data_IF_676555017602
#
_entry.id   IF_676555017602
#
_cell.length_a   1.000
_cell.length_b   1.000
_cell.length_c   1.000
_cell.angle_alpha   90.00
_cell.angle_beta   90.00
_cell.angle_gamma   90.00
#
_symmetry.space_group_name_H-M   'P 1'
#
loop_
_entity.id
_entity.type
_entity.pdbx_description
1 polymer ?
#
# COMPACT_ATOMS: atom_id res chain seq x y z
N UNK A 1 -14.64 2.04 -0.60
CA UNK A 1 -13.73 1.00 -0.01
C UNK A 1 -15.07 0.43 0.63
N UNK A 2 -14.77 -1.03 0.60
CA UNK A 2 -16.32 -2.13 1.24
C UNK A 2 -15.28 -2.87 2.00
N UNK A 3 -15.97 -3.52 2.79
CA UNK A 3 -15.44 -4.38 3.77
C UNK A 3 -16.51 -5.58 3.69
N UNK A 4 -16.25 -6.57 3.53
CA UNK A 4 -16.85 -8.14 3.10
C UNK A 4 -16.43 -9.26 3.86
N UNK A 5 -16.80 -10.51 4.51
CA UNK A 5 -17.04 -11.41 3.99
C UNK A 5 -16.37 -11.93 5.64
N UNK A 6 -16.96 -11.50 6.54
CA UNK A 6 -16.20 -11.98 7.87
C UNK A 6 -16.62 -13.16 8.59
N UNK A 7 -15.74 -13.97 8.42
CA UNK A 7 -15.41 -15.54 8.94
C UNK A 7 -14.61 -15.61 9.95
N UNK A 8 -15.21 -16.52 11.20
CA UNK A 8 -14.57 -16.69 12.57
C UNK A 8 -13.87 -17.95 12.36
N UNK A 9 -12.74 -18.00 12.44
CA UNK A 9 -11.99 -18.58 12.56
C UNK A 9 -11.17 -19.12 13.97
N UNK A 10 -11.24 -19.74 14.75
CA UNK A 10 -10.77 -20.02 15.68
C UNK A 10 -10.80 -18.87 16.62
N UNK A 11 -11.69 -18.24 16.95
CA UNK A 11 -12.09 -16.68 17.38
C UNK A 11 -11.31 -15.46 16.79
N UNK A 12 -10.64 -16.01 16.03
CA UNK A 12 -10.14 -14.95 14.54
C UNK A 12 -11.49 -14.12 13.75
N UNK A 13 -11.65 -13.43 13.10
CA UNK A 13 -12.10 -12.99 11.93
C UNK A 13 -11.09 -12.56 10.78
N UNK A 14 -11.48 -13.58 9.98
CA UNK A 14 -11.21 -12.91 8.20
C UNK A 14 -11.85 -11.81 7.73
N UNK A 15 -11.04 -10.43 7.45
CA UNK A 15 -12.27 -9.17 7.27
C UNK A 15 -11.44 -8.93 5.80
N UNK A 16 -12.50 -8.94 4.31
CA UNK A 16 -12.05 -8.83 3.03
C UNK A 16 -12.34 -7.13 3.03
N UNK A 17 -10.93 -6.29 2.60
CA UNK A 17 -11.23 -5.44 1.92
C UNK A 17 -10.61 -5.04 0.78
N UNK A 18 -11.86 -4.12 0.11
CA UNK A 18 -11.82 -3.93 -1.08
C UNK A 18 -11.86 -2.36 -1.88
N UNK A 19 -10.94 -2.01 -2.45
CA UNK A 19 -10.90 -1.07 -2.85
C UNK A 19 -10.85 -1.30 -4.66
N UNK A 20 -11.77 -0.78 -5.05
CA UNK A 20 -12.16 -1.08 -6.70
C UNK A 20 -12.02 -2.12 -6.98
N UNK A 21 -11.14 -2.90 -8.00
CA UNK A 21 -10.84 -3.70 -8.21
C UNK A 21 -9.92 -4.89 -7.39
N UNK A 22 -9.28 -4.37 -6.90
CA UNK A 22 -8.18 -4.90 -5.86
C UNK A 22 -9.11 -5.45 -4.62
N UNK A 23 -8.63 -6.25 -3.57
CA UNK A 23 -9.22 -7.41 -2.39
C UNK A 23 -7.62 -7.74 -1.99
N UNK A 24 -8.00 -7.53 -0.70
CA UNK A 24 -6.85 -8.42 0.41
C UNK A 24 -7.61 -8.76 1.14
N UNK A 25 -6.79 -9.97 2.17
CA UNK A 25 -7.39 -10.23 3.65
C UNK A 25 -6.82 -9.98 4.72
N UNK A 26 -7.60 -9.60 5.80
CA UNK A 26 -6.54 -9.49 7.05
C UNK A 26 -6.94 -9.81 8.61
N UNK A 27 -6.79 -10.69 9.59
CA UNK A 27 -6.92 -11.10 9.91
C UNK A 27 -6.66 -10.75 11.51
N UNK A 28 -7.95 -10.62 12.32
CA UNK A 28 -8.06 -9.89 13.18
C UNK A 28 -8.73 -10.66 14.73
N UNK A 29 -8.06 -10.68 16.11
CA UNK A 29 -9.23 -11.30 17.05
C UNK A 29 -9.90 -9.62 17.63
N UNK A 30 -11.42 -9.98 18.03
CA UNK A 30 -11.91 -8.95 18.95
C UNK A 30 -11.05 -7.87 19.89
N UNK A 31 -10.10 -8.65 20.24
CA UNK A 31 -8.64 -7.70 21.68
C UNK A 31 -8.18 -6.53 20.61
N UNK A 32 -8.06 -7.11 19.24
CA UNK A 32 -6.94 -6.29 18.18
C UNK A 32 -8.01 -4.87 18.09
N UNK A 33 -9.43 -4.89 17.71
CA UNK A 33 -10.61 -4.52 17.06
C UNK A 33 -10.29 -3.02 18.97
N UNK A 34 -10.66 -4.06 19.64
CA UNK A 34 -10.52 -2.99 21.05
C UNK A 34 -9.80 -2.47 21.05
N UNK A 35 -8.35 -2.36 20.79
CA UNK A 35 -7.15 -2.26 20.58
C UNK A 35 -7.16 -0.67 19.79
N UNK A 36 -7.51 -1.36 19.10
CA UNK A 36 -7.77 -0.23 17.49
C UNK A 36 -8.79 0.93 18.15
N UNK A 37 -9.97 0.78 18.81
CA UNK A 37 -10.65 1.21 19.15
C UNK A 37 -10.38 2.78 20.03
N UNK A 38 -9.32 2.30 21.32
CA UNK A 38 -8.97 3.01 22.14
C UNK A 38 -8.12 3.95 22.13
N UNK A 39 -6.98 3.55 20.60
CA UNK A 39 -6.29 4.59 19.88
C UNK A 39 -7.46 5.55 19.60
N UNK A 40 -8.06 5.26 18.53
CA UNK A 40 -9.21 6.03 17.94
C UNK A 40 -9.82 6.73 18.69
N UNK A 41 -10.42 6.85 19.76
CA UNK A 41 -10.67 7.03 21.29
C UNK A 41 -10.17 8.35 21.65
N UNK A 42 -8.77 7.75 22.14
CA UNK A 42 -7.88 8.60 22.34
C UNK A 42 -7.31 10.01 21.70
N UNK A 43 -7.01 9.30 20.34
CA UNK A 43 -6.39 10.59 19.41
C UNK A 43 -7.24 11.14 18.66
N UNK A 44 -8.52 10.79 18.20
CA UNK A 44 -9.65 11.29 17.58
C UNK A 44 -11.10 11.55 18.22
N UNK A 45 -11.10 11.26 19.64
CA UNK A 45 -12.08 11.47 20.04
C UNK A 45 -13.79 10.96 19.53
N UNK A 46 -12.96 9.94 18.71
CA UNK A 46 -14.41 8.37 18.41
C UNK A 46 -15.14 8.54 19.76
N UNK A 47 -16.40 7.87 19.81
CA UNK A 47 -17.50 7.57 20.42
C UNK A 47 -16.92 6.24 21.27
N UNK A 48 -17.21 5.86 22.64
CA UNK A 48 -16.74 4.75 23.44
C UNK A 48 -17.72 4.06 23.16
N UNK A 49 -18.73 4.10 22.63
CA UNK A 49 -19.83 3.23 23.26
C UNK A 49 -19.92 2.75 21.48
N UNK A 50 -19.22 2.59 20.12
CA UNK A 50 -19.62 2.36 18.92
C UNK A 50 -19.18 1.17 18.54
N UNK A 51 -17.53 0.13 19.67
CA UNK A 51 -17.04 -0.83 19.30
C UNK A 51 -18.16 -1.63 20.51
N UNK A 52 -18.61 -2.57 19.02
CA UNK A 52 -19.58 -3.60 19.93
C UNK A 52 -18.69 -4.35 21.60
N UNK A 53 -19.38 -4.69 22.74
CA UNK A 53 -19.38 -4.94 23.98
C UNK A 53 -18.48 -6.29 24.07
N UNK A 54 -17.19 -6.48 24.44
CA UNK A 54 -16.74 -7.61 24.54
C UNK A 54 -17.58 -8.72 25.93
N UNK A 55 -17.42 -9.85 25.17
CA UNK A 55 -18.31 -10.75 25.74
C UNK A 55 -17.25 -11.22 27.09
N UNK A 56 -17.77 -11.06 28.14
CA UNK A 56 -17.12 -11.41 29.88
C UNK A 56 -17.25 -12.60 30.29
N UNK A 57 -18.58 -13.39 29.83
CA UNK A 57 -19.15 -14.89 30.30
C UNK A 57 -19.77 -15.37 29.45
N UNK A 58 -19.75 -16.94 28.91
CA UNK A 58 -20.23 -17.73 28.51
C UNK A 58 -19.89 -18.25 27.43
N UNK A 59 -20.58 -19.68 26.95
CA UNK A 59 -19.97 -20.00 25.42
C UNK A 59 -20.53 -18.91 24.02
N UNK A 60 -19.50 -18.77 22.83
CA UNK A 60 -19.62 -18.33 21.93
C UNK A 60 -20.90 -19.00 20.99
N UNK A 61 -22.32 -18.44 21.49
CA UNK A 61 -23.47 -18.97 20.29
C UNK A 61 -22.77 -18.54 19.17
N UNK A 62 -23.28 -19.34 17.98
CA UNK A 62 -23.24 -19.18 16.16
C UNK A 62 -23.91 -17.76 16.32
N UNK A 63 -25.45 -17.54 16.71
CA UNK A 63 -26.27 -16.16 16.70
C UNK A 63 -25.45 -15.16 17.05
N UNK A 64 -24.28 -15.28 18.36
CA UNK A 64 -23.75 -14.12 19.03
C UNK A 64 -22.44 -13.80 17.91
N UNK A 65 -21.80 -14.68 17.71
CA UNK A 65 -20.86 -14.73 16.72
C UNK A 65 -21.53 -13.57 15.50
N UNK A 66 -21.93 -14.13 15.05
CA UNK A 66 -22.54 -13.82 13.54
C UNK A 66 -22.91 -12.39 13.96
N UNK A 67 -24.21 -12.00 15.10
CA UNK A 67 -24.71 -10.87 15.23
C UNK A 67 -23.00 -9.75 15.82
N UNK A 68 -21.84 -10.39 16.16
CA UNK A 68 -21.00 -9.56 16.23
C UNK A 68 -20.11 -9.54 14.73
N UNK A 69 -20.08 -10.21 14.21
CA UNK A 69 -19.59 -9.91 12.38
C UNK A 69 -20.03 -8.79 12.07
N UNK A 70 -21.38 -8.85 11.99
CA UNK A 70 -21.91 -7.74 11.52
C UNK A 70 -21.69 -6.49 11.92
N UNK A 71 -21.59 -6.00 13.61
CA UNK A 71 -21.51 -5.36 14.27
C UNK A 71 -19.80 -4.77 14.05
N UNK A 72 -19.08 -5.69 14.04
CA UNK A 72 -17.48 -5.27 13.44
C UNK A 72 -17.69 -4.70 12.32
N UNK A 73 -18.33 -5.40 11.12
CA UNK A 73 -18.39 -4.76 9.56
C UNK A 73 -18.78 -3.40 9.66
N UNK A 74 -20.22 -3.23 10.05
CA UNK A 74 -20.33 -1.82 10.27
C UNK A 74 -19.40 -0.85 11.03
N UNK A 75 -18.89 -1.19 12.14
CA UNK A 75 -18.09 -0.50 12.80
C UNK A 75 -17.14 0.25 12.04
N UNK A 76 -16.10 -0.71 11.11
CA UNK A 76 -15.28 -0.49 10.62
C UNK A 76 -15.64 0.34 9.25
N UNK A 77 -16.99 -0.08 8.53
CA UNK A 77 -17.16 0.79 7.48
C UNK A 77 -17.70 2.18 7.74
N UNK A 78 -18.22 2.32 9.19
CA UNK A 78 -17.98 3.68 9.55
C UNK A 78 -16.87 4.53 9.76
N UNK A 79 -16.17 4.29 10.14
CA UNK A 79 -14.99 4.54 10.94
C UNK A 79 -14.35 5.23 9.34
N UNK A 80 -14.17 4.08 8.30
CA UNK A 80 -13.65 4.47 6.92
C UNK A 80 -14.27 5.87 6.06
N UNK A 81 -15.65 6.07 6.70
CA UNK A 81 -16.57 6.98 5.99
C UNK A 81 -16.06 8.42 7.04
N UNK A 82 -16.29 7.84 8.34
CA UNK A 82 -15.86 9.03 9.26
C UNK A 82 -14.46 10.03 8.98
N UNK A 83 -13.43 9.42 8.65
CA UNK A 83 -12.08 9.68 8.40
C UNK A 83 -11.98 10.67 6.68
N UNK A 84 -11.55 11.79 6.40
CA UNK A 84 -11.47 12.14 5.29
C UNK A 84 -9.93 11.22 5.28
N UNK A 85 -8.88 11.59 5.83
CA UNK A 85 -7.69 11.23 5.62
C UNK A 85 -7.77 10.23 7.12
N UNK A 86 -7.41 8.82 6.56
CA UNK A 86 -7.39 7.54 7.31
C UNK A 86 -6.20 7.63 8.12
N UNK A 87 -6.81 7.68 10.13
CA UNK A 87 -5.89 7.50 10.83
C UNK A 87 -4.79 6.36 10.39
N UNK A 88 -3.44 6.46 11.26
CA UNK A 88 -2.31 5.67 10.63
C UNK A 88 -2.64 4.42 11.88
N UNK A 89 -3.38 3.89 12.67
CA UNK A 89 -3.50 2.90 13.47
C UNK A 89 -4.43 2.18 12.58
N UNK A 90 -5.66 2.73 11.75
CA UNK A 90 -6.82 2.18 10.91
C UNK A 90 -6.51 1.67 10.00
N UNK A 91 -5.51 2.36 9.17
CA UNK A 91 -4.35 1.99 7.92
C UNK A 91 -3.60 0.76 8.30
N UNK A 92 -2.66 0.97 9.83
CA UNK A 92 -2.15 -0.25 9.98
C UNK A 92 -3.03 -1.41 10.18
N UNK A 93 -4.44 -1.50 11.14
CA UNK A 93 -4.92 -2.15 10.95
C UNK A 93 -5.64 -3.09 9.84
N UNK A 94 -5.74 -2.15 8.90
CA UNK A 94 -6.69 -2.84 7.51
C UNK A 94 -5.26 -3.18 5.88
N UNK A 95 -3.70 -3.10 6.90
CA UNK A 95 -2.61 -2.99 6.44
C UNK A 95 -2.55 -2.93 4.47
N UNK A 96 -2.63 -1.04 4.84
CA UNK A 96 -3.10 0.03 3.53
C UNK A 96 -1.54 -0.16 2.70
N UNK A 97 -0.43 0.56 3.40
CA UNK A 97 0.78 -0.10 3.34
C UNK A 97 1.32 -0.86 2.28
N UNK A 98 0.54 -2.00 2.77
CA UNK A 98 0.72 -3.46 2.00
C UNK A 98 0.15 -2.97 0.45
N UNK A 99 -0.93 -2.31 0.43
CA UNK A 99 -1.90 -2.58 -1.04
C UNK A 99 -2.43 -1.68 -0.95
N UNK A 100 -2.81 -0.65 -0.60
CA UNK A 100 -3.40 0.64 -1.00
C UNK A 100 -2.24 1.63 -1.49
N UNK A 101 -2.73 2.51 -2.36
CA UNK A 101 -1.74 3.16 -3.15
C UNK A 101 -1.60 4.12 -2.24
N UNK A 102 -1.90 5.14 -1.65
CA UNK A 102 -1.56 5.81 -0.78
C UNK A 102 -0.39 5.17 0.12
N UNK A 103 -1.20 4.37 0.77
CA UNK A 103 -0.25 3.62 2.23
C UNK A 103 1.15 2.96 1.40
N UNK A 104 1.06 2.99 0.48
CA UNK A 104 1.96 2.30 -0.19
C UNK A 104 2.89 3.40 -0.54
N UNK A 105 2.64 4.47 -1.53
CA UNK A 105 3.27 5.49 -1.59
C UNK A 105 3.89 6.34 -0.04
N UNK A 106 3.06 6.44 0.65
CA UNK A 106 3.51 7.04 2.13
C UNK A 106 5.03 6.61 2.78
N UNK A 107 4.80 4.73 2.30
CA UNK A 107 5.96 4.04 3.00
C UNK A 107 6.89 4.14 2.40
N UNK A 108 7.09 4.54 1.21
CA UNK A 108 7.90 4.54 0.32
C UNK A 108 8.92 5.90 0.41
N UNK A 109 7.79 7.07 0.58
CA UNK A 109 8.55 8.42 0.89
C UNK A 109 8.98 8.61 2.39
N UNK A 110 8.13 7.71 3.59
CA UNK A 110 9.05 7.66 4.72
C UNK A 110 10.49 6.90 4.40
N UNK A 111 10.35 5.48 3.91
CA UNK A 111 11.75 5.19 3.43
C UNK A 111 13.05 5.93 3.01
N UNK A 112 12.61 6.73 1.83
CA UNK A 112 13.39 7.15 1.07
C UNK A 112 13.58 8.73 1.94
N UNK A 113 12.75 9.03 2.96
CA UNK A 113 13.48 10.27 3.70
C UNK A 113 14.66 9.88 4.61
N UNK A 114 14.41 8.80 5.04
CA UNK A 114 15.68 8.07 6.24
C UNK A 114 17.01 7.81 5.33
N UNK A 115 16.51 7.64 3.78
CA UNK A 115 18.29 6.42 3.17
C UNK A 115 18.24 6.98 1.44
N UNK A 116 17.64 8.24 1.26
CA UNK A 116 17.79 8.68 0.07
C UNK A 116 18.88 8.94 -0.24
N UNK A 117 19.05 10.02 0.63
CA UNK A 117 20.32 10.41 0.13
C UNK A 117 21.79 9.90 0.43
N UNK A 118 21.70 8.92 1.38
CA UNK A 118 22.79 7.54 1.33
C UNK A 118 22.81 6.68 0.14
N UNK A 119 21.72 6.37 -0.22
CA UNK A 119 21.13 5.75 -1.79
C UNK A 119 21.95 6.57 -2.70
N UNK A 120 21.84 7.49 -3.12
CA UNK A 120 22.05 8.29 -3.94
C UNK A 120 23.73 9.19 -3.83
N UNK A 121 24.25 9.47 -2.90
CA UNK A 121 25.47 9.58 -2.39
C UNK A 121 26.56 8.15 -2.57
N UNK A 122 25.73 7.08 -2.13
CA UNK A 122 27.05 5.36 -2.09
C UNK A 122 26.69 5.13 -3.90
N UNK A 123 25.82 5.54 -4.85
CA UNK A 123 25.30 5.39 -5.87
C UNK A 123 24.70 3.92 -5.82
N UNK A 124 24.34 3.56 -4.54
CA UNK A 124 23.64 2.08 -4.98
C UNK A 124 22.40 1.77 -5.73
N UNK A 125 22.40 0.56 -6.12
CA UNK A 125 21.51 0.06 -6.85
C UNK A 125 19.81 0.32 -6.47
N UNK A 126 19.07 0.93 -6.43
CA UNK A 126 17.74 1.34 -5.72
C UNK A 126 16.97 -0.33 -6.28
N UNK A 127 16.17 -0.62 -5.56
CA UNK A 127 15.41 -1.30 -5.63
C UNK A 127 14.04 -1.09 -5.24
N UNK A 128 13.18 -1.49 -6.62
CA UNK A 128 11.14 -0.81 -6.33
C UNK A 128 11.15 -1.88 -6.95
N UNK A 129 9.53 -1.99 -6.19
CA UNK A 129 8.61 -3.11 -7.27
C UNK A 129 7.54 -2.52 -8.02
N UNK A 130 6.94 -3.14 -9.13
CA UNK A 130 6.08 -2.63 -9.92
C UNK A 130 4.31 -1.84 -9.16
N UNK A 131 4.76 -2.48 -7.85
CA UNK A 131 4.00 -2.49 -6.90
C UNK A 131 3.84 -1.06 -6.55
N UNK A 132 4.87 -0.64 -6.01
CA UNK A 132 5.58 0.84 -5.34
C UNK A 132 5.26 1.62 -6.68
N UNK A 133 6.02 1.36 -7.95
CA UNK A 133 5.84 2.17 -9.01
C UNK A 133 4.52 2.42 -9.50
N UNK A 134 3.41 1.97 -9.59
CA UNK A 134 2.38 2.09 -9.85
C UNK A 134 1.43 2.90 -8.84
N UNK A 135 1.66 2.58 -7.82
CA UNK A 135 1.23 3.71 -6.62
C UNK A 135 1.60 4.77 -6.86
N UNK A 136 3.39 5.14 -6.48
CA UNK A 136 3.79 6.42 -7.43
C UNK A 136 3.23 6.73 -8.48
N UNK A 137 3.13 6.27 -9.35
CA UNK A 137 2.82 7.01 -11.05
C UNK A 137 0.79 7.47 -10.60
N UNK A 138 0.07 6.83 -9.78
CA UNK A 138 -1.00 6.95 -9.57
C UNK A 138 -1.12 7.73 -9.15
N UNK A 139 -0.27 8.25 -7.62
CA UNK A 139 -0.35 9.09 -6.74
C UNK A 139 -0.25 11.00 -7.52
N UNK A 140 0.67 10.38 -8.47
CA UNK A 140 0.88 11.69 -9.19
C UNK A 140 -0.19 12.22 -10.39
N UNK A 141 -0.95 11.52 -10.62
CA UNK A 141 -2.36 11.45 -11.44
C UNK A 141 -3.29 12.30 -10.92
N UNK A 142 -3.19 12.21 -9.69
CA UNK A 142 -4.57 12.43 -8.95
C UNK A 142 -4.27 14.39 -8.27
N UNK A 143 -5.72 14.82 -8.72
CA UNK A 143 -5.63 16.22 -8.20
C UNK A 143 -5.43 16.44 -6.38
N UNK A 144 -4.65 15.92 -6.31
CA UNK A 144 -4.46 16.19 -4.61
C UNK A 144 -3.10 16.69 -4.36
N UNK A 145 -2.70 17.19 -3.14
CA UNK A 145 -1.37 17.50 -2.55
C UNK A 145 -0.56 16.41 -2.27
N UNK A 146 0.91 16.65 -2.69
CA UNK A 146 1.89 15.53 -2.73
C UNK A 146 2.05 15.54 -1.43
N UNK A 147 1.43 16.10 -0.07
CA UNK A 147 1.85 16.15 1.66
C UNK A 147 0.33 16.79 1.81
N UNK A 148 0.36 15.50 2.94
CA UNK A 148 -0.54 16.08 3.87
C UNK A 148 -0.26 16.48 5.53
N UNK A 149 -0.64 17.71 5.51
CA UNK A 149 -0.76 18.44 7.14
C UNK A 149 0.38 18.27 7.55
N UNK A 150 1.82 18.66 7.21
CA UNK A 150 2.73 18.65 7.46
C UNK A 150 3.62 17.74 7.99
N UNK A 151 3.52 16.61 7.81
CA UNK A 151 4.80 15.75 8.42
C UNK A 151 5.38 15.21 6.65
N UNK A 152 6.62 15.94 6.77
CA UNK A 152 7.61 15.98 5.53
C UNK A 152 8.20 14.77 5.06
N UNK A 153 8.06 13.97 6.50
CA UNK A 153 8.50 12.53 5.74
C UNK A 153 7.60 11.41 5.06
N UNK A 154 6.59 12.11 4.86
CA UNK A 154 5.83 11.39 3.74
C UNK A 154 4.82 11.80 2.54
N UNK A 155 5.83 13.29 2.12
CA UNK A 155 5.90 13.76 0.79
C UNK A 155 6.31 13.12 -0.25
N UNK A 156 5.56 13.42 -1.47
CA UNK A 156 6.11 12.77 -2.70
C UNK A 156 6.75 13.53 -3.42
N UNK A 157 7.25 14.90 -2.92
CA UNK A 157 7.80 15.83 -3.40
C UNK A 157 9.61 15.46 -3.25
N UNK A 158 10.07 14.97 -1.94
CA UNK A 158 11.41 14.12 -1.55
C UNK A 158 11.48 12.91 -2.69
N UNK A 159 10.23 12.32 -2.86
CA UNK A 159 10.32 10.88 -3.25
C UNK A 159 10.83 11.74 -4.95
N UNK A 160 10.05 12.22 -5.90
CA UNK A 160 10.41 12.52 -6.68
C UNK A 160 11.65 13.23 -6.82
N UNK A 161 12.24 13.99 -5.92
CA UNK A 161 13.67 14.46 -6.10
C UNK A 161 14.55 13.40 -6.50
N UNK A 162 14.49 12.31 -5.27
CA UNK A 162 15.28 10.77 -5.20
C UNK A 162 15.03 10.53 -6.40
N UNK A 163 13.96 9.51 -7.47
CA UNK A 163 13.36 9.06 -8.72
C UNK A 163 14.40 10.40 -9.61
N UNK A 164 13.99 11.09 -9.70
CA UNK A 164 14.84 12.50 -10.91
C UNK A 164 16.87 11.66 -10.76
N UNK A 165 17.23 12.29 -9.58
CA UNK A 165 18.19 11.45 -9.91
C UNK A 165 19.23 10.17 -9.37
N UNK A 166 18.39 9.33 -8.97
CA UNK A 166 18.51 7.84 -9.15
C UNK A 166 19.31 7.48 -10.47
N UNK A 167 20.27 6.77 -10.46
CA UNK A 167 21.28 6.51 -11.36
C UNK A 167 21.22 4.61 -12.10
N UNK A 168 20.97 3.93 -10.91
CA UNK A 168 20.84 2.91 -10.84
C UNK A 168 19.61 1.99 -10.30
N UNK A 169 18.79 1.67 -11.20
CA UNK A 169 17.65 1.06 -10.77
C UNK A 169 17.17 0.03 -11.22
N UNK A 170 16.55 -1.09 -10.01
CA UNK A 170 16.12 -2.89 -10.06
C UNK A 170 14.73 -2.91 -10.19
N UNK A 171 13.98 -3.00 -11.14
CA UNK A 171 12.58 -3.52 -11.18
C UNK A 171 12.64 -5.12 -11.13
N UNK A 172 11.85 -5.47 -9.70
CA UNK A 172 11.73 -7.05 -10.08
C UNK A 172 10.24 -6.93 -9.50
N UNK A 173 9.38 -7.74 -10.72
CA UNK A 173 8.31 -8.03 -11.19
C UNK A 173 7.44 -9.45 -10.18
N UNK A 174 6.32 -9.76 -10.58
CA UNK A 174 5.86 -11.23 -9.98
C UNK A 174 4.57 -11.53 -10.56
N UNK A 175 4.41 -12.49 -11.22
CA UNK A 175 3.12 -13.16 -11.66
C UNK A 175 2.53 -13.89 -10.03
N UNK A 176 3.07 -13.77 -9.27
CA UNK A 176 2.20 -14.24 -7.89
C UNK A 176 1.30 -13.18 -7.47
N UNK A 177 0.08 -12.88 -6.96
CA UNK A 177 0.21 -12.35 -6.12
C UNK A 177 0.28 -11.62 -4.54
N UNK A 178 0.27 -10.61 -4.26
CA UNK A 178 1.13 -9.79 -3.48
C UNK A 178 0.46 -9.98 -2.00
N UNK A 179 1.07 -10.99 -0.89
CA UNK A 179 0.49 -11.63 -0.12
C UNK A 179 -1.19 -11.89 0.03
N UNK A 180 -2.01 -11.50 0.76
CA UNK A 180 -3.24 -11.71 0.73
C UNK A 180 -4.18 -11.35 -0.53
N UNK A 181 -3.61 -10.67 -1.44
CA UNK A 181 -4.72 -9.39 -2.15
C UNK A 181 -5.01 -10.56 -3.54
N UNK A 182 -5.37 -10.42 -4.23
CA UNK A 182 -5.33 -10.65 -6.08
C UNK A 182 -4.72 -9.28 -6.80
N UNK A 183 -3.91 -8.68 -5.96
CA UNK A 183 -3.17 -7.42 -6.51
C UNK A 183 -1.79 -8.50 -7.55
N UNK A 184 -1.58 -8.58 -8.93
CA UNK A 184 -0.32 -9.45 -9.60
C UNK A 184 0.57 -7.92 -9.77
N UNK A 185 1.15 -7.60 -9.67
CA UNK A 185 2.46 -7.05 -9.86
C UNK A 185 2.41 -6.87 -11.29
N UNK A 186 2.95 -7.44 -12.19
CA UNK A 186 3.11 -7.90 -13.67
C UNK A 186 1.78 -7.58 -14.35
N UNK A 187 0.48 -6.99 -13.82
CA UNK A 187 -0.69 -6.36 -14.26
C UNK A 187 -0.74 -4.94 -13.94
N UNK A 188 0.03 -4.44 -13.64
CA UNK A 188 -0.31 -2.83 -12.93
C UNK A 188 0.72 -2.32 -14.00
N UNK A 189 0.42 -1.12 -14.38
CA UNK A 189 1.08 0.00 -15.50
C UNK A 189 1.63 0.93 -14.38
N UNK A 190 2.83 1.43 -14.92
CA UNK A 190 3.45 2.71 -14.09
C UNK A 190 4.51 3.19 -15.09
N UNK A 191 4.67 4.42 -14.84
CA UNK A 191 5.97 5.09 -15.83
C UNK A 191 7.06 5.26 -15.01
N UNK A 192 7.99 5.25 -15.90
CA UNK A 192 9.42 5.60 -15.63
C UNK A 192 9.95 7.15 -16.19
N UNK A 193 9.11 7.94 -16.88
CA UNK A 193 9.45 9.49 -17.14
C UNK A 193 10.08 10.31 -16.21
N UNK A 194 9.43 10.04 -14.94
CA UNK A 194 10.21 10.68 -13.88
C UNK A 194 11.72 10.23 -13.46
N UNK A 195 12.11 9.28 -13.89
CA UNK A 195 13.68 8.98 -13.77
C UNK A 195 14.44 9.63 -14.84
N UNK A 196 14.69 10.94 -14.55
CA UNK A 196 16.16 11.54 -15.82
C UNK A 196 17.29 11.56 -15.53
N UNK A 197 17.67 10.86 -14.96
CA UNK A 197 19.49 10.41 -14.45
C UNK A 197 19.51 8.76 -14.51
N UNK A 198 18.70 8.37 -15.15
CA UNK A 198 18.98 6.47 -15.01
C UNK A 198 20.17 6.35 -15.94
N UNK A 199 21.03 5.83 -15.82
CA UNK A 199 22.25 5.03 -16.53
C UNK A 199 21.85 3.55 -16.81
N UNK A 200 21.50 2.25 -15.82
CA UNK A 200 21.37 1.25 -15.73
C UNK A 200 20.26 0.70 -15.01
N UNK A 201 18.79 0.31 -15.97
CA UNK A 201 18.01 -0.29 -15.29
C UNK A 201 17.90 -1.59 -15.81
N UNK A 202 17.64 -2.46 -14.42
CA UNK A 202 17.54 -3.86 -14.78
C UNK A 202 15.87 -3.96 -14.38
N UNK A 203 15.27 -4.81 -14.79
CA UNK A 203 13.94 -5.29 -15.59
C UNK A 203 14.17 -7.51 -15.13
N UNK A 204 13.39 -7.74 -13.75
CA UNK A 204 13.40 -8.93 -13.44
C UNK A 204 11.98 -9.60 -13.16
N UNK A 205 11.82 -10.23 -14.24
CA UNK A 205 10.57 -11.06 -13.72
C UNK A 205 9.26 -9.92 -14.08
N UNK A 206 9.55 -9.08 -14.68
CA UNK A 206 8.27 -8.11 -14.95
C UNK A 206 7.83 -8.38 -16.48
N UNK A 207 6.48 -7.90 -17.09
CA UNK A 207 6.28 -7.93 -18.32
C UNK A 207 6.21 -6.35 -18.69
N UNK A 208 7.07 -6.30 -19.87
CA UNK A 208 7.48 -5.05 -20.71
C UNK A 208 6.14 -4.30 -20.85
N UNK A 209 5.39 -4.95 -21.11
CA UNK A 209 3.39 -4.02 -21.62
C UNK A 209 2.92 -3.21 -21.28
N UNK A 210 3.27 -3.03 -20.05
CA UNK A 210 2.75 -2.43 -18.96
C UNK A 210 3.63 -1.24 -18.23
N UNK A 211 4.97 -1.11 -19.01
CA UNK A 211 5.98 0.03 -18.49
C UNK A 211 5.89 1.34 -19.59
N UNK A 212 5.76 2.35 -19.16
CA UNK A 212 5.74 3.60 -19.68
C UNK A 212 7.07 4.59 -19.82
N UNK A 213 7.38 5.63 -20.74
CA UNK A 213 8.44 6.37 -20.85
C UNK A 213 9.64 6.00 -20.84
N UNK A 214 9.99 4.81 -21.29
CA UNK A 214 11.26 4.57 -21.17
C UNK A 214 12.47 5.14 -22.28
N UNK A 215 10.81 5.78 -23.83
CA UNK A 215 12.00 6.45 -24.64
C UNK A 215 12.35 7.80 -24.29
N UNK A 216 11.89 8.65 -22.64
CA UNK A 216 12.66 9.37 -22.18
C UNK A 216 13.72 9.39 -21.71
N UNK A 217 14.58 8.20 -21.51
CA UNK A 217 15.72 7.84 -21.02
C UNK A 217 16.72 7.27 -21.88
N UNK A 218 16.68 7.41 -23.10
CA UNK A 218 17.42 7.26 -24.23
C UNK A 218 18.93 8.04 -24.67
N UNK A 219 18.69 9.42 -23.44
CA UNK A 219 19.79 10.08 -23.45
C UNK A 219 20.79 9.82 -22.48
N UNK A 220 19.82 9.07 -21.24
CA UNK A 220 21.04 8.80 -20.04
C UNK A 220 21.03 7.31 -19.98
N UNK A 221 20.26 6.23 -20.16
CA UNK A 221 20.29 5.11 -20.05
C UNK A 221 21.33 4.30 -21.01
N UNK A 222 22.51 4.08 -20.15
CA UNK A 222 24.27 2.92 -20.72
C UNK A 222 24.09 1.72 -21.15
N UNK A 223 23.06 1.38 -19.97
CA UNK A 223 22.83 -0.07 -19.78
C UNK A 223 21.39 -0.90 -19.39
N UNK A 224 20.92 -1.44 -20.24
CA UNK A 224 19.32 -2.05 -19.97
C UNK A 224 19.60 -3.61 -20.34
N UNK A 225 18.93 -4.37 -18.75
CA UNK A 225 19.11 -6.17 -18.66
C UNK A 225 17.85 -6.22 -17.80
N UNK A 226 17.23 -6.94 -19.24
CA UNK A 226 15.80 -7.76 -18.84
C UNK A 226 16.35 -8.62 -19.01
N UNK A 227 15.49 -9.79 -17.21
CA UNK A 227 15.39 -11.24 -17.03
C UNK A 227 14.59 -12.00 -16.99
N UNK A 228 14.32 -12.93 -17.56
CA UNK A 228 12.20 -13.78 -16.89
C UNK A 228 11.61 -13.04 -17.47
N UNK A 229 11.63 -11.80 -18.36
CA UNK A 229 10.59 -11.30 -19.00
C UNK A 229 9.76 -12.44 -19.83
N UNK A 230 8.63 -12.22 -19.71
CA UNK A 230 7.59 -12.82 -20.28
C UNK A 230 7.31 -12.83 -21.93
N UNK A 231 7.51 -11.78 -22.58
CA UNK A 231 7.99 -10.82 -23.39
C UNK A 231 9.05 -9.62 -23.31
N UNK A 232 9.55 -9.37 -25.05
CA UNK A 232 10.67 -8.05 -25.26
C UNK A 232 9.73 -6.91 -25.35
N UNK A 233 10.43 -5.96 -24.66
CA UNK A 233 9.92 -4.90 -24.80
C UNK A 233 10.47 -4.81 -25.83
N UNK A 234 9.76 -3.75 -26.71
CA UNK A 234 9.65 -2.67 -27.72
C UNK A 234 10.41 -1.38 -27.86
#
# INVERSE_FOLDING_TARGET
MIIHNFQLISQVYNIDVYIGLHKWSVKHRYSEFHELHEKLVSQYKINKNLLPPKKIFGKQSENFIRKRQAELELYLQNMLTHFTDVPACLSQFLCFKEYEIHGIAQELAEELFHKGDMILEAGEVFHISPLQLHAISRRLTLPEPTCDAGDMKKDLGHVLDFITRVKYLKIQGSSKPVGTSNIIPNQLSFDLSCFKSLQSLQISDCTAERLEGVENMKGTLHALRVQHSIKSIK
#
